data_IF_880238893488
#
_entry.id   IF_880238893488
#
_cell.length_a   1.000
_cell.length_b   1.000
_cell.length_c   1.000
_cell.angle_alpha   90.00
_cell.angle_beta   90.00
_cell.angle_gamma   90.00
#
_symmetry.space_group_name_H-M   'P 1'
#
loop_
_entity.id
_entity.type
_entity.pdbx_description
1 polymer ?
#
# COMPACT_ATOMS: atom_id res chain seq x y z
N UNK A 1 6.16 3.68 0.31
CA UNK A 1 5.33 5.02 0.39
C UNK A 1 5.95 5.68 -0.72
N UNK A 2 5.22 5.50 -1.94
CA UNK A 2 6.17 6.50 -3.03
C UNK A 2 4.14 7.33 -3.35
N UNK A 3 4.81 8.56 -3.73
CA UNK A 3 3.94 10.04 -4.19
C UNK A 3 3.37 8.94 -5.74
N UNK A 4 3.42 8.01 -6.52
CA UNK A 4 2.88 7.76 -8.07
C UNK A 4 2.59 6.71 -8.06
N UNK A 5 1.56 5.86 -8.42
CA UNK A 5 1.14 4.79 -8.92
C UNK A 5 0.66 4.33 -10.20
N UNK A 6 1.29 5.19 -11.45
CA UNK A 6 0.82 5.47 -12.82
C UNK A 6 1.42 4.13 -13.27
N UNK A 7 0.75 3.61 -14.09
CA UNK A 7 1.04 2.32 -14.48
C UNK A 7 2.39 1.86 -15.17
N UNK A 8 3.21 0.71 -14.90
CA UNK A 8 4.50 0.64 -15.41
C UNK A 8 5.48 0.98 -14.27
N UNK A 9 5.24 2.02 -13.27
CA UNK A 9 6.02 2.48 -12.19
C UNK A 9 6.65 1.36 -11.58
N UNK A 10 6.19 -0.14 -11.62
CA UNK A 10 6.42 -0.73 -10.38
C UNK A 10 6.70 -2.41 -11.31
N UNK A 11 6.22 -1.87 -12.46
CA UNK A 11 6.91 -3.47 -12.96
C UNK A 11 5.18 -3.42 -14.29
N UNK A 12 5.48 -4.20 -14.99
CA UNK A 12 4.34 -4.22 -16.19
C UNK A 12 3.09 -5.35 -15.63
N UNK A 13 1.45 -4.82 -15.50
CA UNK A 13 0.56 -5.34 -14.49
C UNK A 13 0.46 -5.27 -12.94
N UNK A 14 1.44 -4.68 -12.71
CA UNK A 14 1.56 -4.23 -11.30
C UNK A 14 0.45 -3.10 -10.89
N UNK A 15 -0.57 -3.15 -9.77
CA UNK A 15 -1.52 -2.42 -8.72
C UNK A 15 -0.68 -1.93 -7.89
N UNK A 16 -0.71 -0.35 -8.04
CA UNK A 16 -0.11 0.02 -6.34
C UNK A 16 -0.88 1.30 -6.05
N UNK A 17 -0.94 1.02 -4.67
CA UNK A 17 -2.01 1.92 -3.69
C UNK A 17 -1.10 2.51 -2.57
N UNK A 18 -1.60 4.27 -3.12
CA UNK A 18 -0.49 5.17 -2.59
C UNK A 18 -1.12 5.15 -1.06
N UNK A 19 -0.74 5.29 -0.13
CA UNK A 19 -0.99 5.06 1.40
C UNK A 19 0.31 5.87 2.01
N UNK A 20 -0.59 5.94 3.28
CA UNK A 20 0.49 6.52 3.99
C UNK A 20 1.46 5.55 5.20
N UNK A 21 2.62 5.85 5.77
CA UNK A 21 3.55 4.60 5.91
C UNK A 21 2.81 3.86 7.43
N UNK A 22 1.97 4.38 8.07
CA UNK A 22 1.19 3.08 8.92
C UNK A 22 0.19 2.50 8.34
N UNK A 23 0.13 3.46 7.51
CA UNK A 23 -1.48 1.91 6.39
C UNK A 23 -0.21 1.09 5.80
N UNK A 24 0.97 1.65 5.27
CA UNK A 24 1.50 0.57 4.62
C UNK A 24 2.48 -0.68 5.02
N UNK A 25 2.27 -0.19 6.82
CA UNK A 25 3.04 -1.18 7.74
C UNK A 25 1.99 -1.81 8.08
N UNK A 26 0.59 -1.46 8.34
CA UNK A 26 -0.21 -2.27 8.85
C UNK A 26 -1.12 -3.63 7.60
N UNK A 27 -0.94 -3.44 6.34
CA UNK A 27 -1.12 -3.86 5.20
C UNK A 27 0.11 -5.05 4.91
N UNK A 28 1.07 -4.70 5.19
CA UNK A 28 2.42 -5.10 4.83
C UNK A 28 2.26 -6.43 6.06
N UNK A 29 1.87 -6.33 8.06
CA UNK A 29 1.28 -7.37 9.07
C UNK A 29 0.37 -8.33 8.31
N UNK A 30 -0.94 -7.36 7.61
CA UNK A 30 -2.22 -8.39 7.47
C UNK A 30 -2.00 -8.77 5.86
N UNK A 31 -1.19 -9.04 5.28
CA UNK A 31 -1.41 -9.44 4.19
C UNK A 31 -2.24 -9.07 3.25
N UNK A 32 -3.09 -8.10 3.48
CA UNK A 32 -3.88 -7.47 2.70
C UNK A 32 -3.98 -5.79 3.12
N UNK A 33 -4.84 -5.04 1.82
CA UNK A 33 -5.04 -3.81 2.27
C UNK A 33 -6.02 -3.67 3.35
N UNK A 34 -5.86 -2.82 4.51
CA UNK A 34 -5.97 -2.99 5.62
C UNK A 34 -6.15 -1.17 6.15
N UNK A 35 -7.01 -1.10 6.91
CA UNK A 35 -7.71 -0.14 8.11
C UNK A 35 -6.72 0.04 9.37
N UNK A 36 -5.96 1.34 9.36
CA UNK A 36 -4.68 0.97 10.75
C UNK A 36 -5.57 1.17 11.67
N UNK A 37 -6.73 1.96 11.75
CA UNK A 37 -7.69 2.45 12.71
C UNK A 37 -8.33 0.95 13.48
N UNK A 38 -8.02 -0.28 12.87
CA UNK A 38 -8.42 -0.98 13.19
C UNK A 38 -7.73 -2.14 13.79
N UNK A 39 -6.10 -1.93 14.12
CA UNK A 39 -5.38 -2.57 14.76
C UNK A 39 -4.78 -1.69 15.95
N UNK A 40 -5.49 -0.99 16.40
CA UNK A 40 -5.35 -0.37 17.85
C UNK A 40 -6.78 0.30 17.83
#
# INVERSE_FOLDING_TARGET
TSNRNFEGRQGRGGRTHLVSPAMAAAAAITGHLTDIRKLG
#
